data_IF_605876521448
#
_entry.id   IF_605876521448
#
_cell.length_a   1.000
_cell.length_b   1.000
_cell.length_c   1.000
_cell.angle_alpha   90.00
_cell.angle_beta   90.00
_cell.angle_gamma   90.00
#
_symmetry.space_group_name_H-M   'P 1'
#
loop_
_entity.id
_entity.type
_entity.pdbx_description
1 polymer ?
#
# COMPACT_ATOMS: atom_id res chain seq x y z
N UNK A 1 17.74 19.65 -1.13
CA UNK A 1 18.01 18.46 -0.37
C UNK A 1 16.39 17.74 -0.43
N UNK A 2 16.36 16.28 -0.60
CA UNK A 2 15.41 15.59 -0.26
C UNK A 2 15.37 14.55 1.05
N UNK A 3 14.31 14.56 1.96
CA UNK A 3 14.48 13.38 2.87
C UNK A 3 13.18 12.64 2.49
N UNK A 4 13.29 11.66 1.99
CA UNK A 4 12.02 10.54 2.51
C UNK A 4 11.88 9.43 3.58
N UNK A 5 10.70 8.95 3.68
CA UNK A 5 10.42 7.89 4.26
C UNK A 5 11.16 7.10 4.68
N UNK A 6 12.01 6.26 5.96
CA UNK A 6 12.42 4.95 5.84
C UNK A 6 11.35 3.84 6.11
N UNK A 7 10.09 4.23 6.42
CA UNK A 7 9.48 2.89 6.67
C UNK A 7 8.03 2.66 5.44
N UNK A 8 7.74 1.64 5.23
CA UNK A 8 6.88 1.73 4.71
C UNK A 8 5.86 0.31 5.24
N UNK A 9 4.59 0.17 5.92
CA UNK A 9 3.66 1.33 5.82
C UNK A 9 4.84 2.51 6.81
N UNK A 10 4.19 3.76 6.19
CA UNK A 10 4.51 4.99 6.63
C UNK A 10 4.39 5.46 8.26
N UNK A 11 5.41 5.04 9.01
CA UNK A 11 5.29 5.37 10.83
C UNK A 11 6.15 5.92 11.14
N UNK A 12 7.20 7.12 10.92
CA UNK A 12 8.16 8.10 10.74
C UNK A 12 7.83 9.32 9.92
N UNK A 13 6.44 9.30 9.79
CA UNK A 13 6.02 10.56 9.53
C UNK A 13 6.72 11.86 10.20
N UNK A 14 6.58 12.15 11.44
CA UNK A 14 7.07 12.93 12.72
C UNK A 14 8.73 13.40 12.42
N UNK A 15 8.98 12.00 12.47
CA UNK A 15 10.73 11.62 12.45
C UNK A 15 11.24 12.32 10.96
N UNK A 16 10.87 11.88 9.78
CA UNK A 16 11.28 12.44 8.62
C UNK A 16 10.99 13.88 8.96
N UNK A 17 9.66 14.52 8.89
CA UNK A 17 9.57 15.76 8.93
C UNK A 17 10.33 16.54 10.08
N UNK A 18 10.96 16.06 10.85
CA UNK A 18 11.91 16.49 11.99
C UNK A 18 13.28 16.84 11.50
N UNK A 19 13.78 15.51 10.33
CA UNK A 19 14.63 15.55 9.66
C UNK A 19 15.09 16.49 8.66
N UNK A 20 14.28 16.73 8.02
CA UNK A 20 13.79 17.53 7.23
C UNK A 20 13.91 18.70 7.57
N UNK A 21 13.71 19.66 8.55
CA UNK A 21 13.39 20.97 9.27
C UNK A 21 14.60 21.04 9.91
N UNK A 22 15.67 20.46 10.33
CA UNK A 22 16.86 19.84 10.77
C UNK A 22 17.85 20.54 9.66
N UNK A 23 17.81 19.55 9.02
CA UNK A 23 18.50 20.00 7.56
C UNK A 23 18.21 21.43 6.97
N UNK A 24 17.04 21.55 6.39
CA UNK A 24 16.96 22.61 6.06
C UNK A 24 17.55 23.98 6.99
N UNK A 25 17.50 23.90 8.62
CA UNK A 25 17.93 25.32 8.90
C UNK A 25 19.57 24.76 9.27
N UNK A 26 20.50 23.52 9.12
CA UNK A 26 21.85 23.80 8.54
C UNK A 26 21.96 24.04 7.57
N UNK A 27 21.04 23.99 6.47
CA UNK A 27 21.63 24.45 5.00
C UNK A 27 21.56 26.40 5.22
N UNK A 28 20.41 26.49 6.11
CA UNK A 28 20.45 28.33 6.25
C UNK A 28 21.73 28.83 6.51
N UNK A 29 22.05 28.35 7.99
CA UNK A 29 23.18 28.58 8.76
C UNK A 29 24.38 28.22 8.15
N UNK A 30 24.57 27.75 6.94
CA UNK A 30 25.86 28.15 6.28
C UNK A 30 26.49 26.56 6.95
N UNK A 31 25.44 25.33 7.60
CA UNK A 31 26.63 24.48 8.23
C UNK A 31 26.96 23.56 6.96
N UNK A 32 25.91 23.10 6.34
CA UNK A 32 25.46 22.35 5.47
C UNK A 32 25.77 23.01 4.13
N UNK A 33 26.91 22.49 3.25
CA UNK A 33 26.65 22.80 1.56
C UNK A 33 26.24 21.53 0.92
N UNK A 34 24.51 21.44 0.37
CA UNK A 34 24.26 20.17 0.32
C UNK A 34 24.69 19.88 -1.49
N UNK A 35 25.23 18.62 -1.39
CA UNK A 35 25.47 17.64 -2.81
C UNK A 35 24.43 16.40 -2.53
N UNK A 36 23.90 16.97 -4.16
CA UNK A 36 22.90 15.62 -4.52
C UNK A 36 22.92 15.05 -5.64
N UNK A 37 22.99 13.37 -5.20
CA UNK A 37 23.34 12.78 -6.53
C UNK A 37 21.32 12.31 -6.56
N UNK A 38 20.87 11.94 -7.90
CA UNK A 38 19.60 11.28 -8.02
C UNK A 38 19.81 10.02 -9.00
N UNK A 39 19.10 8.93 -8.96
CA UNK A 39 19.36 7.70 -9.91
C UNK A 39 18.01 7.66 -9.81
N UNK A 40 17.33 7.33 -10.94
CA UNK A 40 16.11 6.57 -11.93
C UNK A 40 16.02 5.54 -12.40
N UNK A 41 15.65 4.34 -12.13
CA UNK A 41 15.46 3.27 -12.29
C UNK A 41 14.88 2.71 -12.86
N UNK A 42 14.90 2.00 -14.05
CA UNK A 42 13.48 1.72 -14.96
C UNK A 42 12.95 0.71 -14.56
N UNK A 43 11.98 0.86 -13.22
CA UNK A 43 11.38 -0.26 -13.01
C UNK A 43 10.26 0.07 -12.28
N UNK A 44 8.87 -0.93 -12.14
CA UNK A 44 7.74 -0.10 -11.40
C UNK A 44 8.01 -1.55 -10.57
N UNK A 45 7.18 -1.41 -8.73
CA UNK A 45 7.58 -2.79 -8.09
C UNK A 45 5.74 -2.91 -7.56
N UNK A 46 5.32 -3.98 -7.23
CA UNK A 46 4.16 -3.93 -6.41
C UNK A 46 4.62 -3.24 -5.47
N UNK A 47 3.58 -3.01 -4.76
CA UNK A 47 3.41 -2.09 -3.08
C UNK A 47 3.43 -3.30 -2.07
N UNK A 48 3.02 -4.30 -2.34
CA UNK A 48 2.94 -5.32 -1.41
C UNK A 48 4.55 -5.96 -0.82
N UNK A 49 5.74 -5.84 -1.65
CA UNK A 49 6.67 -6.29 -1.38
C UNK A 49 7.62 -5.28 -0.89
N UNK A 50 7.32 -4.17 -0.87
CA UNK A 50 8.00 -2.98 -0.47
C UNK A 50 8.01 -2.60 1.28
N UNK A 51 7.21 -3.22 2.06
CA UNK A 51 7.36 -3.42 3.51
C UNK A 51 9.14 -3.49 4.00
N UNK A 52 9.27 -2.05 5.21
CA UNK A 52 10.63 -1.87 5.61
C UNK A 52 11.09 -2.69 6.38
N UNK A 53 10.18 -3.75 7.07
CA UNK A 53 10.21 -4.65 8.47
C UNK A 53 11.36 -5.50 8.07
N UNK A 54 10.95 -6.28 6.86
CA UNK A 54 11.50 -7.74 6.10
C UNK A 54 11.93 -7.28 4.76
N UNK A 55 12.35 -8.31 4.09
CA UNK A 55 12.07 -8.31 2.52
C UNK A 55 13.20 -7.56 1.56
N UNK A 56 13.27 -7.54 0.28
CA UNK A 56 14.30 -6.63 -0.72
C UNK A 56 14.44 -5.36 0.29
N UNK A 57 12.75 -4.63 0.44
CA UNK A 57 13.09 -3.24 0.59
C UNK A 57 13.70 -2.92 1.61
N UNK A 58 13.24 -3.71 2.79
CA UNK A 58 14.05 -3.98 4.12
C UNK A 58 15.58 -4.01 4.21
N UNK A 59 16.26 -4.58 3.62
CA UNK A 59 17.35 -4.65 3.13
C UNK A 59 18.62 -3.45 2.47
N UNK A 60 17.74 -2.49 1.78
CA UNK A 60 18.05 -1.75 1.29
C UNK A 60 17.49 -0.31 2.19
N UNK A 61 17.26 -0.29 2.86
CA UNK A 61 17.18 0.94 3.94
C UNK A 61 17.81 0.59 5.24
N UNK A 62 18.55 -0.83 5.06
CA UNK A 62 19.16 -1.18 6.04
C UNK A 62 20.57 -0.25 5.31
N UNK A 63 21.13 -0.45 4.16
CA UNK A 63 22.11 -0.08 3.26
C UNK A 63 21.91 1.31 3.37
N UNK A 64 20.91 2.44 3.36
CA UNK A 64 20.62 3.31 3.55
C UNK A 64 20.75 3.91 4.60
N UNK A 65 20.40 3.45 5.81
CA UNK A 65 20.62 4.19 7.40
C UNK A 65 21.75 4.03 7.51
N UNK A 66 22.65 2.55 7.35
CA UNK A 66 24.20 2.42 7.46
C UNK A 66 25.15 3.48 6.72
N UNK A 67 24.44 4.10 5.53
CA UNK A 67 25.35 5.37 5.02
C UNK A 67 25.08 6.60 5.93
N UNK A 68 23.93 7.06 6.15
CA UNK A 68 23.56 8.04 6.82
C UNK A 68 24.02 8.06 8.05
N UNK A 69 24.59 7.16 8.99
CA UNK A 69 25.26 7.02 10.13
C UNK A 69 26.59 7.69 9.73
N UNK A 70 26.99 7.90 8.60
CA UNK A 70 28.41 8.28 8.29
C UNK A 70 28.86 10.00 8.15
N UNK A 71 29.84 10.22 8.88
CA UNK A 71 29.81 12.22 9.24
C UNK A 71 29.64 12.86 7.57
N UNK A 72 29.41 12.60 6.23
CA UNK A 72 29.22 12.91 4.98
C UNK A 72 28.10 12.73 4.45
N UNK A 73 27.31 11.89 5.40
CA UNK A 73 25.97 12.15 4.89
C UNK A 73 24.83 12.68 5.81
N UNK A 74 24.01 13.36 4.78
CA UNK A 74 22.99 14.32 5.47
C UNK A 74 21.48 13.36 5.39
N UNK A 75 21.05 12.99 3.75
CA UNK A 75 19.86 11.99 3.91
C UNK A 75 20.12 10.97 2.28
N UNK A 76 19.23 9.77 2.77
CA UNK A 76 19.57 8.99 1.86
C UNK A 76 17.72 8.31 1.77
N UNK A 77 17.73 8.40 0.31
CA UNK A 77 16.06 7.97 0.13
C UNK A 77 16.05 7.01 -1.06
N UNK A 78 15.04 6.42 -0.85
CA UNK A 78 15.01 5.40 -1.85
C UNK A 78 12.90 5.16 -2.08
N UNK A 79 12.52 5.34 -3.08
CA UNK A 79 11.65 5.72 -3.72
C UNK A 79 10.98 4.20 -4.57
N UNK A 80 10.47 3.42 -3.87
CA UNK A 80 9.55 2.46 -5.01
C UNK A 80 8.56 2.88 -5.85
N UNK A 81 8.05 4.09 -5.89
CA UNK A 81 6.81 4.93 -6.79
C UNK A 81 5.82 3.86 -6.40
N UNK A 82 4.32 5.00 -7.04
CA UNK A 82 3.17 4.33 -6.72
C UNK A 82 2.72 3.50 -8.15
N UNK A 83 3.52 2.33 -7.88
CA UNK A 83 3.27 1.93 -9.58
C UNK A 83 1.83 2.12 -10.43
N UNK A 84 0.87 2.52 -10.21
CA UNK A 84 -0.47 2.58 -10.28
C UNK A 84 -0.58 3.68 -11.60
N UNK A 85 0.26 4.66 -11.37
CA UNK A 85 0.51 6.22 -12.13
C UNK A 85 0.46 6.05 -13.91
N UNK A 86 0.21 6.44 -14.32
CA UNK A 86 0.50 6.32 -15.75
C UNK A 86 0.87 7.85 -16.49
N UNK A 87 2.33 8.06 -15.63
CA UNK A 87 2.83 8.86 -15.74
C UNK A 87 4.36 9.15 -16.54
N UNK A 88 4.85 10.21 -17.18
CA UNK A 88 6.16 9.90 -18.00
C UNK A 88 7.52 9.96 -16.97
N UNK A 89 7.24 10.07 -16.20
CA UNK A 89 8.17 10.09 -14.81
C UNK A 89 8.28 8.82 -14.32
N UNK A 90 7.63 8.09 -14.44
CA UNK A 90 7.37 6.76 -13.41
C UNK A 90 8.90 5.95 -13.79
N UNK A 91 8.78 5.70 -12.27
CA UNK A 91 10.71 4.49 -12.10
C UNK A 91 10.70 5.10 -11.09
N UNK A 92 11.32 3.54 -10.17
CA UNK A 92 11.90 3.85 -8.84
C UNK A 92 13.10 4.29 -9.10
N UNK A 93 13.45 5.05 -7.80
CA UNK A 93 14.63 5.90 -7.73
C UNK A 93 15.46 5.96 -6.43
N UNK A 94 16.71 5.97 -6.73
CA UNK A 94 17.58 6.96 -5.35
C UNK A 94 17.77 8.28 -5.32
N UNK A 95 18.10 8.95 -3.63
CA UNK A 95 18.20 10.28 -4.00
C UNK A 95 19.55 9.99 -2.87
N UNK A 96 20.69 10.69 -2.76
CA UNK A 96 21.63 10.73 -1.90
C UNK A 96 21.82 12.07 -1.67
N UNK A 97 21.86 12.78 -0.16
CA UNK A 97 22.58 13.77 0.22
C UNK A 97 23.18 14.14 0.87
N UNK A 98 24.60 14.31 0.73
CA UNK A 98 25.76 14.72 1.47
C UNK A 98 26.08 16.27 1.63
N UNK A 99 27.42 16.14 2.58
CA UNK A 99 27.71 17.81 3.06
C UNK A 99 28.86 18.00 1.95
N UNK A 100 29.08 18.58 0.89
CA UNK A 100 30.16 19.78 0.22
C UNK A 100 30.70 18.09 -1.01
N UNK A 101 30.29 16.80 -0.39
CA UNK A 101 31.08 15.67 -1.13
C UNK A 101 29.95 14.81 -2.15
N UNK A 102 30.28 15.62 -3.39
CA UNK A 102 29.19 14.78 -4.16
C UNK A 102 29.64 13.68 -5.24
N UNK A 103 30.85 13.19 -4.93
CA UNK A 103 31.54 11.85 -5.20
C UNK A 103 31.07 10.86 -4.70
N UNK A 104 31.20 10.63 -2.95
CA UNK A 104 30.67 10.01 -2.10
C UNK A 104 29.26 10.10 -2.69
N UNK A 105 28.40 10.79 -2.76
CA UNK A 105 26.71 11.04 -3.04
C UNK A 105 26.56 10.19 -4.15
N UNK A 106 27.24 10.64 -5.35
CA UNK A 106 26.93 9.76 -6.80
C UNK A 106 28.00 8.43 -6.77
N UNK A 107 28.91 8.08 -6.03
CA UNK A 107 28.88 6.50 -5.54
C UNK A 107 27.85 5.65 -5.01
N UNK A 108 27.15 6.41 -3.79
CA UNK A 108 26.45 5.91 -2.84
C UNK A 108 25.03 5.40 -3.45
N UNK A 109 24.38 6.95 -4.55
CA UNK A 109 23.01 6.53 -5.11
C UNK A 109 23.23 5.87 -6.31
N UNK A 110 24.52 5.42 -7.11
CA UNK A 110 25.13 4.20 -7.84
C UNK A 110 25.09 2.74 -7.39
N UNK A 111 25.34 2.52 -6.08
CA UNK A 111 25.31 1.38 -5.32
C UNK A 111 24.22 0.91 -5.61
N UNK A 112 23.12 1.71 -4.48
CA UNK A 112 21.88 1.33 -3.74
C UNK A 112 21.01 1.36 -4.99
N UNK A 113 21.62 1.92 -6.09
CA UNK A 113 20.47 2.21 -7.53
C UNK A 113 20.64 0.46 -8.21
N UNK A 114 21.66 0.03 -8.20
CA UNK A 114 22.00 -0.82 -8.53
C UNK A 114 21.73 -2.29 -7.56
N UNK A 115 21.87 -1.99 -6.54
CA UNK A 115 21.27 -3.49 -5.67
C UNK A 115 19.94 -3.32 -5.44
N UNK A 116 19.35 -2.12 -5.69
CA UNK A 116 17.44 -2.08 -6.22
C UNK A 116 17.30 -2.95 -7.24
N UNK A 117 17.68 -2.64 -7.85
CA UNK A 117 17.66 -3.38 -9.53
C UNK A 117 18.09 -4.99 -10.02
N UNK A 118 19.35 -5.10 -8.97
CA UNK A 118 19.38 -6.66 -8.65
C UNK A 118 18.22 -7.52 -8.27
N UNK A 119 18.14 -6.63 -6.99
CA UNK A 119 16.60 -7.20 -6.16
C UNK A 119 15.64 -7.42 -7.17
N UNK A 120 15.02 -6.93 -8.22
CA UNK A 120 13.96 -6.46 -8.70
C UNK A 120 12.83 -7.72 -8.67
N UNK A 121 13.55 -9.20 -9.08
CA UNK A 121 12.58 -9.79 -8.70
C UNK A 121 11.83 -10.56 -7.66
N UNK A 122 12.52 -10.01 -6.60
CA UNK A 122 12.29 -10.23 -4.98
C UNK A 122 11.25 -9.52 -4.57
N UNK A 123 11.21 -8.71 -5.43
CA UNK A 123 9.59 -7.80 -5.29
C UNK A 123 8.38 -8.54 -6.64
N UNK A 124 8.36 -9.59 -7.21
CA UNK A 124 7.06 -10.10 -7.64
C UNK A 124 6.55 -10.76 -6.38
N UNK A 125 5.17 -10.62 -6.68
CA UNK A 125 3.88 -11.22 -6.21
C UNK A 125 3.20 -12.34 -5.95
N UNK A 126 3.23 -13.42 -5.11
CA UNK A 126 2.07 -14.22 -5.87
C UNK A 126 0.68 -14.25 -4.96
N UNK A 127 0.59 -14.05 -6.13
CA UNK A 127 -1.36 -13.49 -5.87
C UNK A 127 -1.89 -15.21 -6.19
N UNK A 128 -3.10 -14.99 -4.98
CA UNK A 128 -3.88 -16.02 -5.05
C UNK A 128 -5.23 -16.07 -5.48
N UNK A 129 -6.11 -16.57 -6.56
CA UNK A 129 -7.46 -15.98 -6.96
C UNK A 129 -8.46 -16.43 -5.75
N UNK A 130 -9.26 -15.29 -6.16
CA UNK A 130 -10.29 -15.19 -4.74
C UNK A 130 -10.71 -16.17 -4.16
N UNK A 131 -11.53 -17.56 -5.26
CA UNK A 131 -12.33 -18.67 -5.00
C UNK A 131 -11.22 -19.56 -3.76
N UNK A 132 -9.96 -19.81 -4.43
CA UNK A 132 -8.80 -20.25 -4.39
C UNK A 132 -8.02 -19.54 -2.68
N UNK A 133 -8.60 -18.32 -2.46
CA UNK A 133 -8.11 -18.12 -1.34
C UNK A 133 -8.99 -17.99 -0.15
N UNK A 134 -9.85 -17.84 -0.33
CA UNK A 134 -11.39 -18.08 0.46
C UNK A 134 -11.39 -19.75 0.87
N UNK A 135 -11.02 -20.80 -0.23
CA UNK A 135 -11.01 -21.72 -0.10
C UNK A 135 -10.37 -22.32 1.26
N UNK A 136 -8.47 -21.87 1.28
CA UNK A 136 -7.76 -22.22 2.12
C UNK A 136 -7.75 -21.74 3.31
N UNK A 137 -8.41 -20.09 3.15
CA UNK A 137 -8.85 -19.44 4.53
C UNK A 137 -9.85 -20.33 5.40
N UNK A 138 -10.74 -21.30 4.30
CA UNK A 138 -11.34 -22.07 5.19
C UNK A 138 -10.98 -23.39 6.15
N UNK A 139 -9.53 -23.33 5.39
CA UNK A 139 -9.05 -24.99 5.69
C UNK A 139 -7.82 -24.65 7.03
N UNK A 140 -7.70 -23.22 7.04
CA UNK A 140 -7.14 -23.21 8.53
C UNK A 140 -7.25 -23.34 9.49
N UNK A 141 -6.77 -24.13 10.66
CA UNK A 141 -7.69 -24.25 11.70
C UNK A 141 -7.19 -22.52 12.60
N UNK A 142 -8.35 -22.08 13.19
CA UNK A 142 -8.71 -20.73 13.51
C UNK A 142 -8.73 -19.85 12.80
N UNK A 143 -8.61 -18.51 13.64
CA UNK A 143 -8.36 -17.27 12.63
C UNK A 143 -7.88 -15.82 13.03
N UNK A 144 -8.04 -14.84 12.92
CA UNK A 144 -8.67 -14.41 11.32
C UNK A 144 -7.89 -15.16 10.45
N UNK A 145 -8.37 -15.45 9.15
CA UNK A 145 -7.04 -15.36 7.70
C UNK A 145 -7.56 -14.12 6.78
N UNK A 146 -6.64 -13.60 7.13
CA UNK A 146 -6.76 -11.92 6.41
C UNK A 146 -6.58 -12.01 4.73
N UNK A 147 -7.32 -11.40 3.86
CA UNK A 147 -7.34 -11.61 2.59
C UNK A 147 -6.99 -10.34 2.38
N UNK A 148 -5.92 -10.20 1.48
CA UNK A 148 -5.56 -8.68 1.20
C UNK A 148 -6.04 -8.32 -0.42
N UNK A 149 -7.45 -7.72 -1.05
CA UNK A 149 -7.72 -7.64 -2.01
C UNK A 149 -7.20 -5.53 -2.12
N UNK A 150 -5.81 -6.08 -2.70
CA UNK A 150 -4.88 -5.02 -2.87
C UNK A 150 -5.55 -3.75 -4.16
N UNK A 151 -6.23 -4.89 -5.23
CA UNK A 151 -6.70 -4.37 -6.50
C UNK A 151 -7.34 -3.06 -5.99
N UNK A 152 -8.10 -3.17 -4.89
CA UNK A 152 -9.15 -1.88 -4.88
C UNK A 152 -8.76 -1.23 -3.60
N UNK A 153 -7.59 -0.89 -3.12
CA UNK A 153 -7.27 0.07 -1.96
C UNK A 153 -7.51 0.99 -2.23
N UNK A 154 -7.97 1.37 -1.11
CA UNK A 154 -8.91 2.97 -1.06
C UNK A 154 -7.19 3.87 -0.50
N UNK A 155 -6.40 3.34 0.00
CA UNK A 155 -5.41 4.23 0.38
C UNK A 155 -4.62 4.33 -0.71
N UNK A 156 -4.86 3.93 -2.04
CA UNK A 156 -4.08 4.24 -3.05
C UNK A 156 -4.49 4.91 -4.65
N UNK A 157 -5.98 4.94 -3.69
CA UNK A 157 -6.79 5.83 -5.00
C UNK A 157 -8.07 5.52 -5.55
N UNK A 158 -7.79 4.15 -4.97
CA UNK A 158 -9.39 3.21 -5.67
C UNK A 158 -10.61 3.63 -5.15
N UNK A 159 -11.64 3.52 -5.61
CA UNK A 159 -13.08 3.62 -5.34
C UNK A 159 -13.12 2.91 -3.66
N UNK A 160 -12.86 1.50 -3.81
CA UNK A 160 -13.38 0.68 -2.54
C UNK A 160 -14.55 -0.13 -2.44
N UNK A 161 -14.66 0.02 -3.68
CA UNK A 161 -16.28 -0.59 -4.17
C UNK A 161 -16.38 -2.11 -5.32
N UNK A 162 -15.25 -2.78 -4.87
CA UNK A 162 -15.14 -4.01 -5.74
C UNK A 162 -15.66 -4.97 -4.96
N UNK A 163 -16.22 -5.78 -5.47
CA UNK A 163 -17.26 -7.09 -5.65
C UNK A 163 -16.03 -8.40 -6.15
N UNK A 164 -15.13 -8.18 -5.89
CA UNK A 164 -14.27 -9.37 -6.34
C UNK A 164 -13.89 -10.29 -5.59
N UNK A 165 -14.05 -10.33 -4.27
CA UNK A 165 -13.79 -10.76 -3.26
C UNK A 165 -15.26 -11.32 -2.30
N UNK A 166 -16.22 -10.16 -2.72
CA UNK A 166 -17.69 -10.26 -1.91
C UNK A 166 -18.37 -11.57 -2.77
N UNK A 167 -18.43 -11.13 -4.00
CA UNK A 167 -18.78 -12.13 -5.08
C UNK A 167 -18.56 -13.68 -4.52
N UNK A 168 -17.11 -14.18 -4.54
CA UNK A 168 -17.24 -15.73 -4.04
C UNK A 168 -17.27 -15.73 -2.81
N UNK A 169 -17.01 -15.07 -1.69
CA UNK A 169 -17.67 -15.34 -0.03
C UNK A 169 -18.99 -15.80 0.11
N UNK A 170 -20.24 -14.90 -1.06
CA UNK A 170 -21.19 -15.32 -0.41
C UNK A 170 -21.62 -16.36 -1.50
N UNK A 171 -20.67 -16.95 -2.51
CA UNK A 171 -20.78 -18.34 -2.79
C UNK A 171 -20.15 -19.06 -1.89
N UNK A 172 -18.86 -18.74 -1.21
CA UNK A 172 -19.13 -20.04 -0.78
C UNK A 172 -19.89 -20.97 0.27
N UNK A 173 -20.85 -20.25 0.31
CA UNK A 173 -21.51 -20.40 1.89
C UNK A 173 -21.19 -20.79 2.96
N UNK A 174 -20.47 -20.11 3.66
CA UNK A 174 -19.40 -20.12 4.92
C UNK A 174 -20.51 -20.47 6.34
N UNK A 175 -20.04 -21.09 6.94
CA UNK A 175 -20.20 -21.50 8.43
C UNK A 175 -19.76 -20.65 9.22
N UNK A 176 -18.87 -20.14 9.12
CA UNK A 176 -17.90 -19.10 9.89
C UNK A 176 -18.08 -17.83 9.54
N UNK A 177 -17.81 -16.69 10.59
CA UNK A 177 -18.30 -15.33 10.31
C UNK A 177 -16.91 -14.59 9.52
N UNK A 178 -17.02 -13.71 8.28
CA UNK A 178 -16.09 -13.09 7.46
C UNK A 178 -16.69 -11.30 7.73
N UNK A 179 -15.76 -11.04 7.52
CA UNK A 179 -15.94 -9.16 7.12
C UNK A 179 -15.70 -8.81 6.14
N UNK A 180 -15.78 -7.93 5.54
CA UNK A 180 -16.00 -7.13 4.55
C UNK A 180 -16.30 -5.82 4.39
N UNK A 181 -15.13 -4.78 3.84
CA UNK A 181 -15.58 -2.87 3.57
C UNK A 181 -15.80 -2.72 2.43
N UNK A 182 -16.95 -2.24 1.97
CA UNK A 182 -17.32 -1.61 0.44
C UNK A 182 -17.93 -0.18 0.42
N UNK A 183 -17.36 0.83 -0.25
CA UNK A 183 -17.79 1.61 -0.40
C UNK A 183 -19.31 1.80 -1.27
N UNK A 184 -20.43 2.39 -0.92
CA UNK A 184 -21.77 2.11 -1.59
C UNK A 184 -22.59 2.72 -1.14
N UNK A 185 -22.51 4.16 -1.25
CA UNK A 185 -23.60 5.48 -0.89
C UNK A 185 -25.24 4.80 -1.25
N UNK A 186 -25.37 3.69 -2.27
CA UNK A 186 -26.71 3.98 -2.72
C UNK A 186 -27.37 2.32 -1.30
N UNK A 187 -26.44 1.37 -0.94
CA UNK A 187 -26.58 0.68 -0.11
C UNK A 187 -26.73 1.33 1.16
N UNK A 188 -26.25 2.25 1.64
CA UNK A 188 -26.27 3.01 2.85
C UNK A 188 -27.37 3.66 2.54
N UNK A 189 -28.08 4.44 1.80
CA UNK A 189 -29.40 5.11 1.92
C UNK A 189 -30.56 4.15 1.90
N UNK A 190 -30.54 3.14 1.25
CA UNK A 190 -31.37 2.14 1.34
C UNK A 190 -31.65 1.17 2.71
N UNK A 191 -30.34 1.05 3.16
CA UNK A 191 -30.25 0.22 4.71
C UNK A 191 -30.86 1.32 5.87
N UNK A 192 -30.33 2.63 5.66
CA UNK A 192 -30.91 3.62 6.71
C UNK A 192 -32.38 3.74 6.67
N UNK A 193 -33.17 3.85 4.66
CA UNK A 193 -34.39 4.02 4.77
C UNK A 193 -35.28 3.00 5.57
N UNK A 194 -34.46 1.88 5.49
CA UNK A 194 -35.48 0.37 6.27
C UNK A 194 -35.10 0.21 7.43
N UNK A 195 -34.17 0.67 8.37
CA UNK A 195 -33.86 0.62 9.57
C UNK A 195 -33.10 -0.82 9.77
N UNK A 196 -32.34 -0.99 11.11
CA UNK A 196 -32.47 -1.78 11.78
C UNK A 196 -33.09 -2.83 11.97
N UNK A 197 -32.85 -4.05 11.80
CA UNK A 197 -33.46 -5.39 11.83
C UNK A 197 -34.53 -6.15 10.62
N UNK A 198 -34.37 -4.76 9.71
CA UNK A 198 -35.33 -4.68 8.53
C UNK A 198 -34.52 -5.99 7.35
N UNK A 199 -34.46 -6.45 6.85
CA UNK A 199 -33.95 -7.49 5.43
C UNK A 199 -34.86 -6.60 3.95
N UNK A 200 -33.17 -5.84 3.01
CA UNK A 200 -33.30 -5.36 2.18
C UNK A 200 -33.29 -6.35 0.87
N UNK A 201 -33.86 -6.20 -0.25
CA UNK A 201 -33.23 -6.63 -1.55
C UNK A 201 -32.32 -5.89 -2.22
N UNK A 202 -31.32 -5.92 -2.53
CA UNK A 202 -30.58 -5.09 -2.94
C UNK A 202 -29.49 -5.23 -3.72
N UNK A 203 -28.90 -4.01 -4.95
CA UNK A 203 -27.47 -4.81 -5.26
C UNK A 203 -26.43 -4.33 -4.81
N UNK A 204 -25.50 -4.46 -4.33
CA UNK A 204 -24.24 -4.06 -3.68
C UNK A 204 -22.71 -3.63 -4.62
N UNK A 205 -21.59 -2.75 -4.10
CA UNK A 205 -20.76 -2.50 -4.95
C UNK A 205 -20.60 -2.31 -6.39
N UNK A 206 -19.81 -2.66 -7.14
CA UNK A 206 -19.12 -2.40 -8.33
C UNK A 206 -19.77 -0.62 -9.00
N UNK A 207 -20.23 0.22 -8.24
CA UNK A 207 -20.91 1.37 -8.74
C UNK A 207 -20.14 2.54 -9.45
N UNK A 208 -18.95 2.64 -8.80
CA UNK A 208 -17.69 3.65 -9.41
C UNK A 208 -16.55 3.12 -10.32
N UNK A 209 -16.12 1.69 -10.40
CA UNK A 209 -15.08 0.81 -10.90
C UNK A 209 -16.18 -0.16 -11.65
N UNK A 210 -16.52 0.35 -12.69
CA UNK A 210 -17.25 -0.75 -13.83
C UNK A 210 -16.61 -1.30 -14.82
N UNK A 211 -15.71 -1.04 -15.09
CA UNK A 211 -14.65 -1.65 -15.51
C UNK A 211 -14.05 -2.99 -15.29
N UNK A 212 -14.01 -2.92 -14.29
CA UNK A 212 -13.48 -4.02 -13.02
C UNK A 212 -14.15 -5.12 -12.42
N UNK A 213 -15.27 -4.24 -12.04
CA UNK A 213 -16.66 -4.61 -10.87
C UNK A 213 -17.73 -4.56 -11.22
N UNK A 214 -18.82 -5.21 -10.88
CA UNK A 214 -20.10 -5.58 -11.06
C UNK A 214 -20.92 -5.77 -9.89
N UNK A 215 -21.97 -4.90 -9.63
CA UNK A 215 -23.17 -5.08 -8.67
C UNK A 215 -23.72 -6.31 -8.00
N UNK A 216 -23.49 -6.89 -6.75
CA UNK A 216 -23.91 -8.46 -6.38
C UNK A 216 -25.06 -8.23 -6.00
N UNK A 217 -26.21 -8.89 -6.54
CA UNK A 217 -27.86 -8.69 -5.60
C UNK A 217 -27.54 -9.65 -4.33
N UNK A 218 -27.83 -8.97 -3.20
CA UNK A 218 -28.25 -9.75 -2.26
C UNK A 218 -29.31 -9.60 -1.39
N UNK A 219 -29.75 -10.23 -0.65
CA UNK A 219 -31.37 -10.26 0.27
C UNK A 219 -30.07 -10.14 1.73
N UNK A 220 -30.23 -9.07 2.47
CA UNK A 220 -29.46 -8.21 3.85
C UNK A 220 -30.10 -8.22 4.57
N UNK A 221 -29.81 -8.68 5.19
CA UNK A 221 -30.12 -7.81 7.28
C UNK A 221 -29.36 -6.87 7.22
N UNK A 222 -30.38 -5.40 7.62
CA UNK A 222 -29.84 -4.18 7.72
C UNK A 222 -29.44 -4.68 9.46
N UNK A 223 -28.40 -4.41 10.26
CA UNK A 223 -27.97 -5.25 11.42
C UNK A 223 -27.09 -3.99 12.50
N UNK A 224 -26.65 -2.71 11.90
CA UNK A 224 -26.37 -1.71 12.77
C UNK A 224 -26.15 -0.41 12.08
N UNK A 225 -26.99 0.62 11.89
CA UNK A 225 -26.38 1.77 11.70
C UNK A 225 -25.59 2.84 11.62
N UNK A 226 -25.07 3.71 11.51
CA UNK A 226 -24.29 4.76 11.91
C UNK A 226 -23.83 5.89 11.33
N UNK A 227 -23.01 7.07 11.75
CA UNK A 227 -22.80 8.01 11.21
C UNK A 227 -21.35 8.17 10.33
N UNK A 228 -20.70 6.86 10.73
CA UNK A 228 -19.38 6.54 10.07
C UNK A 228 -18.44 6.99 10.90
N UNK A 229 -18.29 8.28 11.92
CA UNK A 229 -16.95 8.05 12.29
C UNK A 229 -16.57 6.97 13.44
N UNK A 230 -15.27 7.59 13.45
CA UNK A 230 -14.35 6.63 14.19
C UNK A 230 -13.31 6.64 14.00
N UNK A 231 -12.04 6.43 15.12
CA UNK A 231 -10.79 6.80 15.38
C UNK A 231 -9.71 5.70 15.46
N UNK A 232 -8.70 5.50 14.31
CA UNK A 232 -7.85 4.74 14.27
C UNK A 232 -6.44 5.05 15.36
N UNK A 233 -6.45 3.69 16.33
CA UNK A 233 -5.94 3.84 17.39
C UNK A 233 -4.58 3.07 17.09
N UNK A 234 -4.16 2.39 16.41
CA UNK A 234 -2.79 2.07 16.03
C UNK A 234 -1.74 2.97 15.45
N UNK A 235 -0.84 2.31 15.86
CA UNK A 235 0.85 3.24 15.22
C UNK A 235 0.63 3.12 13.49
N UNK A 236 0.09 4.76 12.92
CA UNK A 236 0.08 4.05 11.84
C UNK A 236 -0.42 6.06 11.27
N UNK A 237 -1.12 5.99 9.69
CA UNK A 237 -2.34 7.04 9.60
C UNK A 237 -3.34 7.73 10.72
N UNK A 238 -3.10 8.54 10.51
CA UNK A 238 -4.22 9.47 11.65
C UNK A 238 -4.33 9.23 12.74
N UNK A 239 -3.39 7.92 13.08
CA UNK A 239 -3.22 7.80 15.21
C UNK A 239 -4.30 8.64 15.83
N UNK A 240 -5.05 8.67 16.79
CA UNK A 240 -5.75 9.28 17.50
C UNK A 240 -6.88 10.04 16.79
N UNK A 241 -6.84 10.59 15.10
CA UNK A 241 -7.39 11.35 14.45
C UNK A 241 -8.79 11.17 14.20
N UNK A 242 -9.87 11.46 14.50
CA UNK A 242 -11.51 11.14 14.29
C UNK A 242 -11.37 11.35 12.61
N UNK A 243 -11.99 10.39 12.22
CA UNK A 243 -12.13 9.96 10.34
C UNK A 243 -13.78 9.79 10.78
N UNK A 244 -14.52 10.46 9.40
CA UNK A 244 -15.50 10.60 8.77
C UNK A 244 -16.08 9.49 7.70
N UNK A 245 -16.57 8.31 7.09
CA UNK A 245 -16.71 8.17 5.96
C UNK A 245 -18.17 8.23 5.66
N UNK A 246 -18.93 9.46 6.05
CA UNK A 246 -20.15 9.08 5.99
C UNK A 246 -21.21 8.75 6.52
N UNK A 247 -22.42 8.54 6.47
CA UNK A 247 -23.26 7.21 6.85
C UNK A 247 -22.49 6.07 6.74
N UNK A 248 -22.99 5.20 7.44
CA UNK A 248 -22.22 3.71 7.21
C UNK A 248 -23.37 2.72 7.55
N UNK A 249 -23.59 1.30 7.14
CA UNK A 249 -24.31 0.17 7.87
C UNK A 249 -23.56 -0.89 7.86
N UNK A 250 -23.64 -1.99 8.68
CA UNK A 250 -23.15 -3.53 8.36
C UNK A 250 -24.91 -3.94 8.28
N UNK A 251 -24.21 -4.97 6.73
CA UNK A 251 -25.44 -5.29 6.44
C UNK A 251 -24.54 -7.40 6.79
N UNK A 252 -26.03 -8.19 6.82
CA UNK A 252 -25.52 -9.14 7.29
C UNK A 252 -26.35 -9.73 5.98
N UNK A 253 -25.52 -11.02 5.12
CA UNK A 253 -26.02 -11.85 4.22
C UNK A 253 -25.15 -13.26 4.72
N UNK A 254 -25.74 -14.14 5.52
CA UNK A 254 -25.47 -15.60 6.27
C UNK A 254 -24.87 -15.12 6.91
N UNK A 255 -23.52 -15.27 7.12
CA UNK A 255 -22.51 -15.34 7.80
C UNK A 255 -21.32 -14.08 6.88
N UNK A 256 -21.96 -13.77 6.53
CA UNK A 256 -20.77 -12.47 5.77
C UNK A 256 -21.19 -10.87 6.46
N UNK A 257 -20.42 -9.88 6.98
CA UNK A 257 -20.86 -8.55 7.77
C UNK A 257 -20.62 -8.05 6.49
N UNK A 258 -21.01 -7.70 5.48
CA UNK A 258 -20.54 -6.11 5.17
C UNK A 258 -20.67 -5.11 5.72
N UNK A 259 -19.40 -4.14 6.07
CA UNK A 259 -19.11 -2.55 6.60
C UNK A 259 -19.51 -1.84 5.30
N UNK A 260 -20.63 -1.57 4.87
CA UNK A 260 -20.58 -0.53 3.83
C UNK A 260 -20.57 0.96 4.38
N UNK A 261 -20.32 2.12 3.20
CA UNK A 261 -20.26 3.76 4.00
C UNK A 261 -20.56 4.43 2.47
N UNK A 262 -20.41 5.84 2.69
CA UNK A 262 -20.85 6.45 2.06
C UNK A 262 -20.00 6.95 1.01
N UNK A 263 -18.24 7.20 2.21
CA UNK A 263 -17.44 7.70 1.09
C UNK A 263 -16.13 6.88 1.61
N UNK A 264 -15.04 6.64 0.96
CA UNK A 264 -13.78 6.02 1.47
C UNK A 264 -13.47 5.94 2.73
N UNK A 265 -12.83 4.70 3.03
CA UNK A 265 -11.80 4.30 4.31
C UNK A 265 -10.65 4.07 4.54
N UNK A 266 -9.85 3.55 4.53
CA UNK A 266 -8.71 3.14 4.55
C UNK A 266 -8.81 2.13 5.95
N UNK A 267 -8.62 0.32 5.21
CA UNK A 267 -8.91 -0.72 6.19
C UNK A 267 -8.06 -1.46 6.96
N UNK A 268 -7.14 0.06 6.92
CA UNK A 268 -5.49 -0.74 7.74
C UNK A 268 -6.33 -0.78 9.18
N UNK A 269 -6.80 0.24 10.15
CA UNK A 269 -6.99 -0.06 11.36
C UNK A 269 -8.21 -1.36 11.78
N UNK A 270 -8.10 -2.46 12.46
CA UNK A 270 -9.50 -2.99 12.96
C UNK A 270 -10.37 -2.25 13.86
N UNK A 271 -10.22 -1.38 13.66
CA UNK A 271 -10.83 -0.21 14.67
C UNK A 271 -12.15 0.47 13.90
N UNK A 272 -11.93 -0.16 12.37
CA UNK A 272 -13.21 0.59 11.35
C UNK A 272 -13.86 -0.39 11.28
N UNK A 273 -13.70 -1.74 11.73
CA UNK A 273 -14.72 -2.56 11.78
C UNK A 273 -14.86 -2.78 13.44
N UNK A 274 -14.04 -2.28 14.65
CA UNK A 274 -14.49 -2.50 15.60
C UNK A 274 -15.47 -1.68 16.08
N UNK A 275 -15.34 -0.38 15.54
CA UNK A 275 -16.48 0.86 15.66
C UNK A 275 -17.92 0.77 15.29
N UNK A 276 -17.94 -0.63 14.31
CA UNK A 276 -19.69 -0.93 13.70
C UNK A 276 -19.92 -2.22 13.91
N UNK A 277 -19.12 -2.93 15.89
CA UNK A 277 -19.36 -3.76 16.11
C UNK A 277 -19.20 -4.63 15.51
N UNK A 278 -18.01 -5.69 14.47
CA UNK A 278 -17.28 -6.19 14.50
C UNK A 278 -15.83 -6.26 15.11
N UNK A 279 -15.26 -7.39 15.31
CA UNK A 279 -14.57 -7.60 15.91
C UNK A 279 -13.76 -8.89 14.92
N UNK A 280 -12.93 -7.82 14.29
CA UNK A 280 -12.08 -8.77 13.22
C UNK A 280 -11.11 -10.08 14.05
N UNK A 281 -10.63 -10.29 14.99
CA UNK A 281 -10.02 -11.38 15.62
C UNK A 281 -11.28 -12.62 16.28
N UNK A 282 -12.89 -12.36 15.99
CA UNK A 282 -13.74 -13.55 15.72
C UNK A 282 -14.43 -13.67 14.74
N UNK A 283 -13.62 -12.84 13.43
CA UNK A 283 -13.74 -13.88 12.09
C UNK A 283 -12.62 -14.37 11.50
N UNK A 284 -13.21 -15.72 11.04
CA UNK A 284 -13.02 -16.62 10.08
C UNK A 284 -12.16 -15.66 9.02
N UNK A 285 -12.44 -15.19 7.85
CA UNK A 285 -12.01 -14.27 7.08
C UNK A 285 -12.37 -12.53 7.55
N UNK A 286 -10.97 -12.07 7.09
CA UNK A 286 -11.35 -10.60 7.03
C UNK A 286 -10.54 -9.81 5.72
N UNK A 287 -11.54 -9.35 5.21
CA UNK A 287 -10.83 -8.81 3.58
C UNK A 287 -10.67 -7.02 3.89
N UNK A 288 -9.53 -7.13 3.84
CA UNK A 288 -8.61 -5.53 3.62
C UNK A 288 -8.47 -5.22 2.46
N UNK A 289 -8.93 -3.79 1.79
CA UNK A 289 -8.48 -3.14 0.45
C UNK A 289 -6.96 -2.70 1.03
N UNK A 290 -6.35 -3.17 1.23
CA UNK A 290 -4.48 -2.74 1.18
C UNK A 290 -3.55 -3.30 0.61
N UNK A 291 -2.43 -3.01 -0.15
CA UNK A 291 -1.34 -3.67 -0.55
C UNK A 291 -0.34 -4.05 0.69
N UNK A 292 -0.28 -3.26 2.18
CA UNK A 292 0.29 -3.04 3.02
C UNK A 292 0.35 -2.40 4.23
N UNK A 293 -0.37 -1.53 4.15
CA UNK A 293 -0.71 -0.27 5.23
C UNK A 293 -1.10 -1.39 6.51
N UNK A 294 -2.39 -2.30 6.20
CA UNK A 294 -3.14 -3.24 6.86
C UNK A 294 -1.81 -4.30 7.91
N UNK A 295 -0.50 -4.24 7.40
CA UNK A 295 0.38 -5.63 8.17
C UNK A 295 0.67 -5.12 9.79
N UNK A 296 1.04 -3.58 9.80
CA UNK A 296 1.35 -3.37 11.62
C UNK A 296 0.36 -3.61 12.28
N UNK A 297 -1.14 -3.74 12.35
CA UNK A 297 -1.68 -3.97 12.97
C UNK A 297 -2.71 -5.39 12.54
N UNK A 298 -2.90 -5.94 11.34
CA UNK A 298 -3.41 -7.38 11.64
C UNK A 298 -2.23 -8.14 11.53
N UNK A 299 -1.00 -8.39 11.33
CA UNK A 299 0.12 -9.17 11.31
C UNK A 299 -0.20 -10.00 12.90
N UNK A 300 -0.28 -9.35 13.81
CA UNK A 300 -0.41 -9.78 14.87
C UNK A 300 -2.09 -10.53 15.76
N UNK A 301 -2.93 -10.42 14.86
CA UNK A 301 -4.26 -10.72 14.97
C UNK A 301 -3.96 -12.17 13.84
N UNK A 302 -3.55 -12.13 12.76
CA UNK A 302 -4.02 -12.93 11.67
C UNK A 302 -3.13 -13.82 12.17
N UNK A 303 -3.83 -15.01 11.59
CA UNK A 303 -3.39 -16.78 11.25
C UNK A 303 -2.66 -16.78 10.70
N UNK A 304 -3.09 -16.30 9.57
CA UNK A 304 -2.59 -16.47 7.71
C UNK A 304 -2.95 -14.85 6.96
N UNK A 305 -2.20 -14.26 6.29
CA UNK A 305 -2.37 -13.65 5.05
C UNK A 305 -2.00 -14.25 3.94
N UNK A 306 -3.22 -14.09 2.68
CA UNK A 306 -3.56 -14.45 1.52
C UNK A 306 -3.65 -12.68 0.75
N UNK A 307 -2.81 -12.68 -0.21
CA UNK A 307 -2.65 -11.57 -1.26
C UNK A 307 -3.97 -12.04 -2.36
N UNK A 308 -4.79 -12.06 -2.77
CA UNK A 308 -5.89 -11.91 -3.31
C UNK A 308 -5.56 -10.97 -4.89
N UNK A 309 -5.89 -12.23 -5.84
CA UNK A 309 -5.66 -11.91 -7.17
C UNK A 309 -7.13 -11.56 -7.80
N UNK A 310 -7.29 -10.04 -7.94
CA UNK A 310 -8.71 -9.56 -8.31
C UNK A 310 -8.59 -8.30 -9.15
N UNK A 311 -9.34 -8.52 -10.13
CA UNK A 311 -9.46 -7.20 -11.39
C UNK A 311 -9.38 -5.41 -10.36
N UNK A 312 -8.66 -4.59 -10.68
CA UNK A 312 -8.93 -3.51 -9.83
C UNK A 312 -7.75 -2.38 -10.46
N UNK A 313 -8.18 -1.17 -10.10
CA UNK A 313 -7.22 0.13 -10.39
C UNK A 313 -5.65 0.32 -10.08
N UNK A 314 -5.80 -0.47 -8.89
CA UNK A 314 -4.52 -0.40 -8.12
C UNK A 314 -4.33 -1.43 -7.93
N UNK A 315 -3.87 -3.26 -8.79
CA UNK A 315 -3.59 -4.26 -9.14
C UNK A 315 -2.19 -4.83 -8.24
N UNK A 316 -2.18 -5.59 -8.28
CA UNK A 316 -0.27 -5.75 -7.66
C UNK A 316 0.22 -6.72 -9.05
N UNK A 317 -0.97 -6.84 -10.22
CA UNK A 317 -0.47 -7.38 -11.19
C UNK A 317 -0.45 -6.38 -12.24
N UNK A 318 0.80 -5.93 -12.10
CA UNK A 318 1.05 -4.85 -13.06
C UNK A 318 0.97 -4.81 -14.48
N UNK A 319 1.19 -5.79 -15.30
CA UNK A 319 1.13 -6.20 -16.48
C UNK A 319 -0.51 -5.90 -17.32
N UNK A 320 -0.97 -6.52 -15.82
CA UNK A 320 -2.74 -6.53 -16.62
C UNK A 320 -3.23 -4.25 -16.49
N UNK A 321 -2.54 -3.78 -16.25
CA UNK A 321 -2.82 -2.50 -16.09
C UNK A 321 -2.64 -1.79 -17.59
N UNK A 322 -4.00 -0.66 -18.15
CA UNK A 322 -3.49 -0.17 -19.36
C UNK A 322 -2.27 0.72 -19.68
N UNK A 323 -1.28 0.62 -19.21
CA UNK A 323 -0.56 2.21 -19.37
C UNK A 323 0.00 2.70 -20.67
N UNK A 324 0.18 4.03 -20.87
CA UNK A 324 0.05 4.62 -22.22
C UNK A 324 1.29 5.42 -22.28
N UNK A 325 1.68 6.07 -21.08
CA UNK A 325 2.76 7.24 -21.11
C UNK A 325 3.77 6.78 -20.22
N UNK A 326 3.82 5.73 -19.33
CA UNK A 326 4.73 4.96 -19.05
C UNK A 326 6.00 4.98 -19.68
N UNK A 327 7.02 5.08 -19.23
CA UNK A 327 8.15 5.12 -20.06
C UNK A 327 8.68 3.78 -20.96
N UNK A 328 8.89 2.95 -21.70
CA UNK A 328 9.47 2.21 -21.94
C UNK A 328 10.83 1.99 -22.75
N UNK A 329 12.10 0.51 -22.55
CA UNK A 329 11.09 -0.27 -21.74
C UNK A 329 11.39 -0.22 -20.02
N UNK A 330 10.64 -0.69 -19.50
CA UNK A 330 10.75 -0.91 -17.83
C UNK A 330 10.02 -2.11 -17.29
N UNK A 331 10.45 -2.57 -16.22
CA UNK A 331 10.34 -3.46 -15.82
C UNK A 331 9.25 -3.53 -14.29
N UNK A 332 8.14 -4.37 -14.78
CA UNK A 332 7.99 -5.79 -15.42
C UNK A 332 7.37 -5.70 -16.83
N UNK A 333 7.24 -4.50 -17.24
CA UNK A 333 6.07 -4.39 -18.25
C UNK A 333 6.85 -4.78 -19.82
N UNK A 334 7.95 -4.38 -19.53
CA UNK A 334 9.01 -5.36 -20.84
C UNK A 334 10.15 -6.30 -20.29
N UNK A 335 9.98 -7.48 -21.66
CA UNK A 335 10.95 -8.27 -21.33
C UNK A 335 12.93 -7.95 -21.68
N UNK A 336 13.75 -8.12 -21.00
CA UNK A 336 14.95 -7.73 -21.11
C UNK A 336 15.16 -6.52 -20.99
N UNK A 337 14.81 -5.45 -20.39
CA UNK A 337 14.93 -4.59 -19.52
C UNK A 337 16.41 -4.71 -19.40
N UNK A 338 17.78 -3.70 -19.32
CA UNK A 338 18.81 -3.62 -18.68
C UNK A 338 19.24 -2.56 -18.04
N UNK A 339 19.83 -2.64 -17.07
CA UNK A 339 19.78 -1.20 -16.18
C UNK A 339 21.55 -1.37 -15.29
N UNK A 340 22.08 -0.56 -15.52
CA UNK A 340 23.97 -0.42 -14.62
C UNK A 340 23.81 1.61 -14.44
N UNK A 341 23.67 1.63 -13.19
CA UNK A 341 24.13 2.93 -13.50
C UNK A 341 25.40 3.17 -12.78
N UNK A 342 25.84 4.03 -13.66
CA UNK A 342 27.29 4.49 -13.66
C UNK A 342 28.03 4.40 -12.05
N UNK A 343 29.10 4.05 -12.23
CA UNK A 343 29.76 3.68 -11.73
C UNK A 343 31.23 4.85 -11.47
N UNK A 344 31.23 5.42 -11.27
CA UNK A 344 32.89 6.33 -10.83
C UNK A 344 33.95 5.75 -11.28
N UNK A 345 34.60 5.47 -12.27
CA UNK A 345 35.78 5.10 -12.43
C UNK A 345 36.60 5.63 -11.51
N UNK A 346 37.45 5.29 -11.14
CA UNK A 346 38.84 5.60 -10.71
C UNK A 346 39.58 6.68 -11.75
N UNK A 347 39.49 6.94 -12.84
CA UNK A 347 39.75 7.79 -14.22
C UNK A 347 39.27 8.78 -14.15
N UNK A 348 37.94 8.96 -13.73
CA UNK A 348 37.54 10.17 -13.66
C UNK A 348 38.07 10.74 -12.34
N UNK A 349 38.40 10.44 -11.66
CA UNK A 349 38.71 10.88 -9.95
C UNK A 349 40.52 11.80 -10.70
N UNK A 350 40.78 11.63 -11.26
CA UNK A 350 42.30 12.10 -12.25
C UNK A 350 41.64 13.16 -12.92
N UNK A 351 40.71 13.52 -13.56
CA UNK A 351 40.90 14.19 -14.75
C UNK A 351 39.80 15.76 -13.56
N UNK A 352 39.39 15.74 -12.56
CA UNK A 352 39.15 16.21 -12.32
C UNK A 352 40.32 17.32 -10.48
N UNK A 353 41.16 16.70 -10.65
CA UNK A 353 42.29 16.91 -9.71
C UNK A 353 43.30 17.89 -10.91
N UNK A 354 43.20 17.68 -12.15
CA UNK A 354 43.95 18.58 -13.47
C UNK A 354 43.58 19.53 -13.53
N UNK A 355 42.52 20.17 -13.39
CA UNK A 355 41.67 21.39 -13.23
C UNK A 355 41.26 22.12 -12.21
N UNK A 356 41.56 21.87 -10.93
CA UNK A 356 41.73 22.40 -9.90
C UNK A 356 43.82 22.96 -9.54
#
# INVERSE_FOLDING_TARGET
AIVGYHTYPHIDLFETGCKAARLMLRILSGDVAPSMAFRKIPMIVPAENMQTTSGPFGRLMDVAEAFERTSHSEAVSIFGVQPWLDIPEMGCSVVVVTNGNGAAAEAQASGLANAFWKSRHEFDVDLVPAERAIREALREEGGPVVLSESSDSTGSGSPGDSTGVLRPLLEAQLHEPAAIFLVDPVAVQVAHKAGVGSTVLMKIGGRFDRLNSRPVPVKARVRLLADGRWTPMGRGYNTGIETCMGRSAVLEVGQVRILTAERSAMTVDPELFRSHGIEPAHMKIVVVKSPNGFRALYEPLAKKIILVDTPGVSSANLASLPYRRVPRPIYPLDAGVRYSAPVQSEANRRSMRSRA
#
